data_IF_302552914243
#
_entry.id   IF_302552914243
#
_cell.length_a   1.000
_cell.length_b   1.000
_cell.length_c   1.000
_cell.angle_alpha   90.00
_cell.angle_beta   90.00
_cell.angle_gamma   90.00
#
_symmetry.space_group_name_H-M   'P 1'
#
loop_
_entity.id
_entity.type
_entity.pdbx_description
1 polymer ?
#
# COMPACT_ATOMS: atom_id res chain seq x y z
N UNK A 1 40.80 -0.43 54.27
CA UNK A 1 39.86 -1.14 53.79
C UNK A 1 38.97 -0.01 53.03
N UNK A 2 39.44 -0.34 51.12
CA UNK A 2 39.25 0.25 50.28
C UNK A 2 37.75 -0.70 49.98
N UNK A 3 36.56 -0.49 50.07
CA UNK A 3 35.63 -0.74 49.31
C UNK A 3 35.37 -0.16 47.62
N UNK A 4 35.31 -0.82 46.99
CA UNK A 4 35.12 -0.62 45.75
C UNK A 4 33.40 -0.73 45.64
N UNK A 5 32.80 0.68 45.18
CA UNK A 5 31.19 0.46 45.05
C UNK A 5 31.06 0.79 43.46
N UNK A 6 31.10 -0.84 42.94
CA UNK A 6 30.55 -0.74 41.27
C UNK A 6 29.23 -0.46 40.97
N UNK A 7 28.93 1.18 41.35
CA UNK A 7 27.74 1.69 40.15
C UNK A 7 27.37 0.97 39.12
N UNK A 8 26.69 -0.33 39.05
CA UNK A 8 25.84 -1.12 37.83
C UNK A 8 25.10 0.12 37.50
N UNK A 9 24.77 0.64 36.14
CA UNK A 9 24.31 1.83 35.70
C UNK A 9 23.22 0.77 35.12
N UNK A 10 21.84 0.32 35.93
CA UNK A 10 21.23 -0.01 35.27
C UNK A 10 20.13 0.69 34.86
N UNK A 11 20.51 1.22 33.78
CA UNK A 11 19.40 2.22 32.45
C UNK A 11 19.29 0.81 31.57
N UNK A 12 17.73 0.15 32.08
CA UNK A 12 17.11 -1.01 31.45
C UNK A 12 16.33 0.28 30.04
N UNK A 13 16.37 -0.56 29.18
CA UNK A 13 15.39 -0.08 28.04
C UNK A 13 14.63 1.08 28.09
N UNK A 14 14.64 2.47 28.02
CA UNK A 14 13.94 3.36 28.15
C UNK A 14 12.20 3.09 27.69
N UNK A 15 11.31 3.32 28.21
CA UNK A 15 10.04 2.95 27.92
C UNK A 15 9.34 3.36 26.85
N UNK A 16 9.49 2.45 25.87
CA UNK A 16 8.54 2.81 24.61
C UNK A 16 7.22 3.81 24.96
N UNK A 17 7.91 5.07 24.25
CA UNK A 17 6.52 6.10 24.66
C UNK A 17 5.46 5.62 23.71
N UNK A 18 4.65 4.93 24.51
CA UNK A 18 2.72 4.14 23.93
C UNK A 18 2.68 5.90 23.43
N UNK A 19 2.33 5.99 22.16
CA UNK A 19 0.99 6.74 21.83
C UNK A 19 -0.42 6.99 21.79
N UNK A 20 -1.16 7.39 22.13
CA UNK A 20 -2.23 7.27 22.45
C UNK A 20 -3.54 7.13 21.31
N UNK A 21 -2.91 7.14 19.95
CA UNK A 21 -2.80 6.86 18.72
C UNK A 21 -2.30 5.94 17.97
N UNK A 22 -2.78 4.82 16.75
CA UNK A 22 -1.89 4.11 16.11
C UNK A 22 -0.81 4.75 15.35
N UNK A 23 0.69 4.42 16.06
CA UNK A 23 2.02 5.04 15.86
C UNK A 23 2.85 4.42 14.52
N UNK A 24 2.03 3.11 14.14
CA UNK A 24 2.42 2.20 12.94
C UNK A 24 1.22 2.59 12.36
N UNK A 25 1.08 2.71 10.77
CA UNK A 25 0.55 2.67 9.74
C UNK A 25 1.06 2.13 8.47
N UNK A 26 0.30 1.23 7.52
CA UNK A 26 0.81 0.72 6.63
C UNK A 26 -0.19 0.95 5.47
N UNK A 27 0.14 1.42 4.71
CA UNK A 27 -0.92 1.73 2.74
C UNK A 27 -0.39 0.73 1.52
N UNK A 28 -0.55 -0.58 1.72
CA UNK A 28 -0.04 -1.71 0.85
C UNK A 28 -0.69 -1.25 -0.37
N UNK A 29 -0.66 -0.50 -1.10
CA UNK A 29 -1.53 0.18 -2.45
C UNK A 29 -1.68 -1.08 -2.97
N UNK A 30 -2.69 -0.85 -3.75
CA UNK A 30 -2.79 -1.67 -5.38
C UNK A 30 -3.01 -0.71 -6.05
N UNK A 31 -2.37 -1.44 -7.26
CA UNK A 31 -2.02 -0.65 -8.47
C UNK A 31 -3.59 -0.06 -9.02
N UNK A 32 -3.27 0.74 -9.93
CA UNK A 32 -4.97 1.63 -10.38
C UNK A 32 -5.63 1.47 -9.26
N UNK A 33 -5.73 2.27 -8.36
CA UNK A 33 -7.09 2.14 -7.42
C UNK A 33 -6.24 3.71 -6.78
N UNK A 34 -5.69 4.68 -7.32
CA UNK A 34 -5.79 6.21 -6.99
C UNK A 34 -4.36 6.35 -6.22
N UNK A 35 -3.54 5.64 -5.97
CA UNK A 35 -2.35 5.16 -5.04
C UNK A 35 -1.71 6.38 -5.22
N UNK A 36 -1.57 7.59 -6.63
CA UNK A 36 -0.79 8.27 -6.74
C UNK A 36 -0.97 9.97 -6.13
N UNK A 37 -2.64 9.82 -6.31
CA UNK A 37 -3.23 10.97 -5.44
C UNK A 37 -3.05 11.03 -3.89
N UNK A 38 -3.24 9.30 -3.36
CA UNK A 38 -3.30 9.42 -2.27
C UNK A 38 -1.59 9.41 -1.50
N UNK A 39 -0.96 9.03 -1.94
CA UNK A 39 0.71 9.32 -1.99
C UNK A 39 1.36 10.50 -1.80
N UNK A 40 0.05 11.56 -2.79
CA UNK A 40 1.10 12.97 -3.04
C UNK A 40 0.15 14.02 -1.53
N UNK A 41 -0.83 13.63 -1.53
CA UNK A 41 -1.78 13.79 -0.35
C UNK A 41 -0.85 13.49 1.20
N UNK A 42 -0.56 12.64 1.06
CA UNK A 42 0.18 11.67 2.02
C UNK A 42 1.56 12.53 2.60
N UNK A 43 2.40 12.85 1.31
CA UNK A 43 3.17 13.57 1.65
C UNK A 43 2.82 15.20 2.31
N UNK A 44 2.01 15.44 1.52
CA UNK A 44 1.40 17.26 2.06
C UNK A 44 1.82 17.10 3.92
N UNK A 45 0.86 15.78 3.76
CA UNK A 45 0.25 15.66 5.18
C UNK A 45 1.65 15.45 5.91
N UNK A 46 2.27 14.68 5.77
CA UNK A 46 3.68 14.14 6.64
C UNK A 46 4.01 15.66 7.05
N UNK A 47 4.41 16.35 6.05
CA UNK A 47 4.93 17.76 6.30
C UNK A 47 4.26 18.69 7.43
N UNK A 48 2.62 18.53 6.85
CA UNK A 48 1.95 19.42 7.39
C UNK A 48 2.23 18.67 9.33
N UNK A 49 2.03 17.35 9.42
CA UNK A 49 1.40 16.94 10.90
C UNK A 49 2.96 16.42 11.33
N UNK A 50 3.93 16.11 10.74
CA UNK A 50 4.94 16.13 11.23
C UNK A 50 5.24 14.07 11.69
N UNK A 51 4.40 13.56 10.70
CA UNK A 51 4.73 11.86 10.90
C UNK A 51 5.84 11.78 9.58
N UNK A 52 6.38 10.67 10.21
CA UNK A 52 7.39 9.86 9.17
C UNK A 52 6.72 9.13 8.05
N UNK A 53 7.01 9.35 7.08
CA UNK A 53 6.52 9.16 5.59
C UNK A 53 7.73 8.27 4.97
N UNK A 54 7.54 6.61 4.62
CA UNK A 54 8.36 6.24 3.72
C UNK A 54 7.53 5.81 2.62
N UNK A 55 7.87 5.93 1.70
CA UNK A 55 7.27 5.24 0.27
C UNK A 55 8.43 4.74 -0.49
N UNK A 56 7.81 3.40 -0.79
CA UNK A 56 8.58 2.98 -1.32
C UNK A 56 8.25 2.22 -2.94
N UNK A 57 8.94 2.14 -4.12
CA UNK A 57 8.58 1.56 -5.19
C UNK A 57 9.68 0.80 -5.55
N UNK A 58 10.35 0.11 -4.64
CA UNK A 58 11.52 -0.71 -5.12
C UNK A 58 10.82 -2.14 -5.71
N UNK A 59 11.60 -1.47 -7.45
CA UNK A 59 10.89 -2.69 -8.68
C UNK A 59 9.52 -3.62 -8.85
N UNK A 60 8.54 -2.91 -8.13
CA UNK A 60 6.77 -3.52 -8.49
C UNK A 60 6.94 -4.72 -7.55
N UNK A 61 8.20 -5.08 -6.94
CA UNK A 61 8.21 -6.63 -5.99
C UNK A 61 7.04 -6.74 -5.19
N UNK A 62 5.70 -7.10 -5.44
CA UNK A 62 5.02 -7.54 -4.50
C UNK A 62 4.79 -8.83 -3.42
N UNK A 63 5.96 -9.50 -3.78
CA UNK A 63 6.28 -10.58 -2.89
C UNK A 63 7.40 -10.85 -2.54
N UNK A 64 7.18 -11.43 -1.56
CA UNK A 64 8.78 -11.17 -0.87
C UNK A 64 8.49 -12.31 -0.67
N UNK A 65 10.29 -12.99 -0.22
CA UNK A 65 10.99 -13.96 0.43
C UNK A 65 11.13 -13.92 1.97
N UNK A 66 10.63 -14.91 2.37
CA UNK A 66 11.17 -15.14 4.37
C UNK A 66 12.00 -13.70 5.21
N UNK A 67 12.85 -13.85 4.04
CA UNK A 67 14.24 -13.21 4.89
C UNK A 67 13.93 -11.66 4.11
N UNK A 68 13.44 -11.02 3.03
CA UNK A 68 13.00 -9.89 2.58
C UNK A 68 11.55 -9.58 4.23
N UNK A 69 10.73 -11.00 3.89
CA UNK A 69 9.74 -10.16 5.17
C UNK A 69 9.89 -9.58 6.49
N UNK A 70 10.74 -10.48 7.19
CA UNK A 70 11.63 -10.25 8.22
C UNK A 70 12.48 -8.99 8.42
N UNK A 71 13.16 -8.65 7.44
CA UNK A 71 13.93 -7.48 7.06
C UNK A 71 12.69 -6.24 6.96
N UNK A 72 11.77 -6.32 5.97
CA UNK A 72 10.80 -4.80 6.37
C UNK A 72 10.54 -5.12 6.99
N UNK A 73 9.71 -6.59 7.91
CA UNK A 73 8.79 -6.50 9.10
C UNK A 73 9.45 -5.31 10.49
N UNK A 74 11.55 -5.74 10.41
CA UNK A 74 11.94 -5.37 11.21
C UNK A 74 12.06 -4.07 10.91
N UNK A 75 12.40 -3.42 9.73
CA UNK A 75 12.51 -2.16 9.28
C UNK A 75 11.37 -0.82 9.72
N UNK A 76 10.18 -1.75 9.51
CA UNK A 76 8.82 -0.94 10.11
C UNK A 76 8.98 -0.45 11.74
N UNK A 77 9.26 -2.15 12.40
CA UNK A 77 8.48 -2.19 13.51
C UNK A 77 9.96 -1.22 14.70
N UNK A 78 10.78 -0.90 13.96
CA UNK A 78 12.37 0.00 14.39
C UNK A 78 12.49 1.47 14.41
N UNK A 79 11.05 1.96 13.03
CA UNK A 79 11.35 3.10 12.65
C UNK A 79 10.23 3.96 13.60
N UNK A 80 11.24 5.15 13.56
CA UNK A 80 10.49 6.57 14.27
C UNK A 80 9.18 6.70 14.10
N UNK A 81 8.59 6.80 15.25
CA UNK A 81 7.08 6.86 15.15
C UNK A 81 6.77 8.78 16.06
N UNK A 82 5.80 8.97 15.45
CA UNK A 82 4.35 8.34 14.18
C UNK A 82 5.15 8.04 12.68
N UNK A 83 4.72 6.99 11.97
CA UNK A 83 5.22 6.41 10.73
C UNK A 83 4.47 5.72 9.98
N UNK A 84 4.22 6.21 8.53
CA UNK A 84 3.11 5.39 7.48
C UNK A 84 4.19 5.20 6.52
N UNK A 85 4.02 3.72 6.22
CA UNK A 85 4.48 3.07 5.04
C UNK A 85 3.85 2.98 4.45
N UNK A 86 4.62 3.15 2.93
CA UNK A 86 3.43 2.84 1.79
C UNK A 86 4.58 1.99 0.61
N UNK A 87 4.02 1.05 -0.21
CA UNK A 87 4.25 0.40 -0.69
C UNK A 87 3.05 -0.51 -1.79
N UNK A 88 3.75 -0.92 -3.23
CA UNK A 88 3.05 -2.11 -3.72
C UNK A 88 3.70 -3.30 -3.03
N UNK A 89 2.93 -4.26 -2.47
CA UNK A 89 3.48 -4.92 -1.32
C UNK A 89 1.88 -5.77 -1.35
N UNK A 90 2.09 -7.37 -1.14
CA UNK A 90 1.22 -8.41 -0.60
C UNK A 90 1.00 -8.07 0.56
N UNK A 91 -0.07 -8.35 1.48
CA UNK A 91 -0.29 -8.18 3.16
C UNK A 91 1.33 -8.88 3.84
N UNK A 92 1.34 -8.00 4.82
CA UNK A 92 2.18 -8.42 5.59
C UNK A 92 1.70 -9.34 7.07
N UNK A 93 1.68 -10.03 7.77
CA UNK A 93 1.93 -10.75 8.82
C UNK A 93 2.80 -10.53 9.74
N UNK A 94 2.70 -9.62 10.44
CA UNK A 94 3.98 -8.89 11.33
C UNK A 94 3.81 -9.96 12.74
N UNK A 95 2.91 -10.18 13.23
CA UNK A 95 2.66 -11.37 14.53
C UNK A 95 3.22 -12.95 14.17
N UNK A 96 3.02 -12.97 12.46
CA UNK A 96 3.63 -13.98 12.54
C UNK A 96 5.43 -14.38 12.69
N UNK A 97 5.98 -13.17 12.60
CA UNK A 97 7.43 -13.10 12.89
C UNK A 97 7.68 -12.36 14.38
N UNK A 98 6.88 -12.77 15.19
CA UNK A 98 6.79 -12.06 16.62
C UNK A 98 6.60 -10.19 16.74
N UNK A 99 6.45 -9.37 15.39
CA UNK A 99 6.30 -7.87 15.71
C UNK A 99 4.94 -7.79 16.35
N UNK A 100 4.94 -6.49 16.28
CA UNK A 100 3.53 -5.99 16.31
C UNK A 100 2.77 -5.50 14.91
N UNK A 101 1.67 -5.45 15.04
CA UNK A 101 0.68 -5.43 13.59
C UNK A 101 0.33 -3.84 14.00
N UNK A 102 0.97 -3.25 12.45
CA UNK A 102 0.33 -2.35 12.42
C UNK A 102 -1.05 -1.90 11.99
N UNK A 103 -1.54 -0.88 12.04
CA UNK A 103 -2.74 -0.67 11.46
C UNK A 103 -2.49 -0.49 9.59
N UNK A 104 -3.55 -1.36 9.50
CA UNK A 104 -3.55 -1.29 7.61
C UNK A 104 -4.85 -0.61 7.18
N UNK A 105 -4.07 0.18 6.26
CA UNK A 105 -5.59 0.91 5.52
C UNK A 105 -5.42 0.89 3.75
N UNK A 106 -6.01 0.68 2.74
CA UNK A 106 -6.22 0.59 1.62
C UNK A 106 -7.46 0.60 0.74
N UNK A 107 -7.08 1.14 -0.64
CA UNK A 107 -8.36 1.47 -1.39
C UNK A 107 -8.63 0.49 -2.79
N UNK A 108 -9.44 -0.03 -2.90
CA UNK A 108 -9.88 -0.80 -4.13
C UNK A 108 -10.64 0.24 -4.83
N UNK A 109 -10.63 -0.77 -6.11
CA UNK A 109 -11.58 0.22 -7.77
C UNK A 109 -12.32 -1.02 -7.91
N UNK A 110 -13.45 -0.60 -8.58
CA UNK A 110 -14.19 -1.28 -9.42
C UNK A 110 -13.53 -1.88 -10.46
N UNK A 111 -13.51 -3.23 -10.72
CA UNK A 111 -12.50 -4.13 -10.97
C UNK A 111 -12.67 -3.43 -12.88
N UNK A 112 -13.77 -2.96 -13.71
CA UNK A 112 -13.85 -2.91 -14.98
C UNK A 112 -12.85 -1.80 -14.96
N UNK A 113 -13.35 -0.68 -13.92
CA UNK A 113 -12.76 0.41 -14.28
C UNK A 113 -11.05 0.50 -14.18
N UNK A 114 -10.47 -0.51 -12.91
CA UNK A 114 -9.24 -0.71 -12.68
C UNK A 114 -8.55 -1.01 -14.01
N UNK A 115 -9.38 -2.42 -14.85
CA UNK A 115 -9.02 -2.96 -16.06
C UNK A 115 -8.54 -1.91 -16.87
N UNK A 116 -9.51 -0.77 -17.21
CA UNK A 116 -9.64 -0.13 -18.46
C UNK A 116 -8.26 0.92 -18.35
N UNK A 117 -7.98 1.62 -16.47
CA UNK A 117 -7.06 2.41 -15.95
C UNK A 117 -5.74 1.19 -16.18
N UNK A 118 -5.46 -0.04 -16.37
CA UNK A 118 -4.64 -0.38 -16.74
C UNK A 118 -4.09 -0.84 -18.36
N UNK A 119 -5.16 -0.92 -18.99
CA UNK A 119 -4.95 -1.25 -20.45
C UNK A 119 -4.74 0.27 -20.96
N UNK A 120 -5.01 1.05 -20.64
CA UNK A 120 -4.31 2.36 -21.08
C UNK A 120 -3.27 2.94 -20.39
N UNK A 121 -2.96 3.01 -19.37
CA UNK A 121 -1.67 3.27 -18.90
C UNK A 121 -0.36 2.20 -19.50
N UNK A 122 -0.70 0.66 -18.92
CA UNK A 122 0.39 0.17 -20.34
C UNK A 122 1.10 0.67 -21.44
N UNK A 123 -0.15 1.08 -22.55
CA UNK A 123 0.00 1.70 -23.32
C UNK A 123 0.75 3.09 -23.51
N UNK A 124 -0.21 3.95 -23.10
CA UNK A 124 -0.09 5.45 -23.09
C UNK A 124 1.26 6.01 -21.67
N UNK A 125 0.79 5.09 -20.81
CA UNK A 125 1.77 5.98 -19.70
C UNK A 125 0.75 6.75 -18.68
N UNK A 126 1.36 7.87 -18.64
CA UNK A 126 1.06 8.85 -17.64
C UNK A 126 1.25 10.07 -18.55
N UNK A 127 -0.02 10.55 -18.05
CA UNK A 127 0.19 11.95 -18.23
C UNK A 127 0.67 12.97 -17.24
N UNK A 128 1.65 13.56 -17.34
CA UNK A 128 2.05 14.41 -15.89
C UNK A 128 2.80 15.72 -16.87
N UNK A 129 1.55 16.04 -17.84
CA UNK A 129 1.74 17.56 -18.23
C UNK A 129 2.63 17.13 -19.48
N UNK A 130 2.63 18.26 -20.11
CA UNK A 130 3.07 18.27 -21.91
C UNK A 130 4.38 17.63 -21.41
N UNK A 131 5.09 17.87 -21.12
CA UNK A 131 7.24 17.88 -21.07
C UNK A 131 7.26 16.72 -20.30
N UNK A 132 6.58 15.81 -19.89
CA UNK A 132 7.11 14.40 -18.91
C UNK A 132 6.01 13.30 -19.02
N UNK A 133 6.08 13.22 -20.42
CA UNK A 133 5.09 11.67 -20.82
C UNK A 133 6.17 10.49 -21.09
N UNK A 134 6.00 9.51 -19.39
CA UNK A 134 6.79 8.79 -19.62
C UNK A 134 5.54 7.31 -20.12
N UNK A 135 5.94 6.82 -21.06
CA UNK A 135 5.64 5.70 -21.50
C UNK A 135 5.97 4.32 -21.32
N UNK A 136 5.01 3.56 -20.21
CA UNK A 136 5.28 2.72 -19.49
C UNK A 136 5.66 1.26 -20.29
N UNK A 137 5.39 1.09 -21.54
CA UNK A 137 6.32 -0.28 -22.26
C UNK A 137 6.65 0.26 -23.72
N UNK A 138 7.62 1.52 -23.48
CA UNK A 138 8.19 1.30 -24.91
C UNK A 138 8.62 0.88 -25.45
N UNK A 139 8.84 0.19 -25.58
CA UNK A 139 9.15 -1.89 -26.53
C UNK A 139 7.68 -2.58 -26.98
N UNK A 140 6.50 -2.24 -26.42
CA UNK A 140 5.38 -2.19 -27.54
C UNK A 140 5.40 -1.83 -29.03
N UNK A 141 5.00 -3.00 -30.01
CA UNK A 141 4.59 -2.29 -31.19
C UNK A 141 3.27 -1.44 -31.11
N UNK A 142 3.51 -0.82 -32.21
CA UNK A 142 2.49 0.20 -32.56
C UNK A 142 1.27 -0.12 -32.87
N UNK A 143 1.26 -1.41 -33.23
CA UNK A 143 -0.32 -2.12 -33.51
C UNK A 143 -0.81 -2.61 -31.99
N UNK A 144 -0.29 -2.82 -31.59
CA UNK A 144 -0.18 -3.56 -30.03
C UNK A 144 -0.99 -2.36 -29.13
N UNK A 145 0.23 -1.05 -29.35
CA UNK A 145 -0.34 -0.26 -28.79
C UNK A 145 -1.78 0.73 -28.94
N UNK A 146 -2.05 0.47 -30.00
CA UNK A 146 -3.35 1.36 -30.54
C UNK A 146 -4.55 -0.05 -31.02
N UNK A 147 -4.39 -1.12 -30.07
CA UNK A 147 -5.48 -2.09 -30.09
C UNK A 147 -6.46 -1.83 -29.53
N UNK A 148 -7.46 -1.82 -30.32
CA UNK A 148 -8.94 -1.74 -29.64
C UNK A 148 -9.84 -2.39 -28.47
N UNK A 149 -9.66 -2.06 -27.16
CA UNK A 149 -10.02 -2.67 -26.10
C UNK A 149 -11.15 -4.00 -26.61
N UNK A 150 -11.99 -3.26 -26.86
CA UNK A 150 -12.66 -4.51 -27.73
C UNK A 150 -12.85 -5.55 -28.25
N UNK A 151 -11.74 -5.21 -29.09
CA UNK A 151 -11.20 -6.59 -29.72
C UNK A 151 -10.43 -7.18 -29.11
N UNK A 152 -9.20 -6.65 -28.39
CA UNK A 152 -8.89 -7.22 -27.00
C UNK A 152 -9.14 -8.23 -26.32
N UNK A 153 -10.74 -7.63 -25.98
CA UNK A 153 -11.21 -8.86 -25.08
C UNK A 153 -11.97 -9.77 -26.10
N UNK A 154 -12.65 -9.61 -27.17
CA UNK A 154 -13.53 -10.61 -28.30
C UNK A 154 -12.52 -11.41 -28.70
N UNK A 155 -11.35 -10.84 -29.14
CA UNK A 155 -10.62 -12.25 -29.65
C UNK A 155 -9.13 -12.76 -28.42
N UNK A 156 -9.73 -12.88 -27.16
CA UNK A 156 -9.08 -13.10 -26.18
C UNK A 156 -7.37 -13.03 -26.19
N UNK A 157 -7.02 -12.05 -26.38
CA UNK A 157 -5.78 -11.14 -26.07
C UNK A 157 -4.91 -11.96 -24.73
N UNK A 158 -4.13 -12.68 -24.71
CA UNK A 158 -3.69 -12.69 -23.17
C UNK A 158 -3.51 -11.86 -21.94
N UNK A 159 -3.86 -10.65 -22.42
CA UNK A 159 -3.42 -9.18 -21.60
C UNK A 159 -4.87 -9.01 -21.12
N UNK A 160 -5.85 -9.45 -21.96
CA UNK A 160 -7.44 -9.00 -21.82
C UNK A 160 -7.84 -10.53 -21.68
N UNK A 161 -7.51 -11.67 -21.47
CA UNK A 161 -8.18 -12.81 -21.16
C UNK A 161 -7.71 -13.52 -19.80
N UNK A 162 -6.42 -12.89 -19.42
CA UNK A 162 -5.56 -14.03 -17.83
C UNK A 162 -5.91 -13.26 -16.65
N UNK A 163 -7.14 -14.00 -16.31
CA UNK A 163 -7.65 -13.60 -14.89
C UNK A 163 -6.47 -13.11 -13.59
N UNK A 164 -5.61 -13.25 -13.75
CA UNK A 164 -4.21 -13.25 -12.96
C UNK A 164 -3.68 -11.83 -13.11
N UNK A 165 -3.67 -11.07 -13.96
CA UNK A 165 -3.17 -9.68 -14.50
C UNK A 165 -4.07 -8.63 -13.63
N UNK A 166 -5.07 -8.90 -12.92
CA UNK A 166 -5.82 -8.22 -12.20
C UNK A 166 -5.97 -8.49 -10.93
N UNK A 167 -5.41 -9.97 -10.54
CA UNK A 167 -5.87 -10.27 -9.26
C UNK A 167 -5.20 -9.55 -8.29
N UNK A 168 -6.22 -8.85 -7.32
CA UNK A 168 -5.92 -7.82 -6.03
C UNK A 168 -6.11 -8.91 -4.74
N UNK A 169 -6.79 -10.29 -4.94
CA UNK A 169 -6.99 -10.79 -3.66
C UNK A 169 -5.73 -10.92 -3.13
N UNK A 170 -3.94 -11.32 -3.37
CA UNK A 170 -3.39 -11.11 -2.84
C UNK A 170 -2.41 -9.96 -1.90
N UNK A 171 -3.09 -8.81 -2.40
CA UNK A 171 -2.93 -7.43 -1.43
C UNK A 171 -3.41 -7.78 -0.12
N UNK A 172 -4.20 -8.83 -0.04
CA UNK A 172 -5.15 -8.37 1.28
C UNK A 172 -4.96 -10.54 1.59
N UNK A 173 -4.96 -11.59 0.85
CA UNK A 173 -4.52 -12.73 1.53
C UNK A 173 -3.03 -12.54 2.04
N UNK A 174 -2.39 -12.27 1.74
CA UNK A 174 -1.13 -12.32 1.51
C UNK A 174 0.27 -12.92 0.64
N UNK A 175 1.49 -13.29 1.59
CA UNK A 175 2.33 -13.67 0.80
C UNK A 175 2.53 -15.34 0.43
N UNK A 176 1.60 -16.12 1.06
CA UNK A 176 1.21 -17.63 0.62
C UNK A 176 1.10 -17.75 -0.99
N UNK A 177 1.97 -18.16 -1.05
CA UNK A 177 1.93 -19.16 -2.96
C UNK A 177 0.31 -19.47 -3.02
N UNK A 178 -0.73 -19.98 -2.38
CA UNK A 178 -2.07 -20.01 -2.34
C UNK A 178 -2.76 -18.98 -2.91
N UNK A 179 -2.23 -17.69 -2.14
CA UNK A 179 -2.68 -16.16 -2.08
C UNK A 179 -2.92 -16.14 -3.41
N UNK A 180 -2.27 -16.52 -4.75
CA UNK A 180 -1.96 -15.93 -6.08
C UNK A 180 -2.41 -16.79 -6.89
N UNK A 181 -3.74 -17.99 -6.32
CA UNK A 181 -4.26 -18.51 -7.00
C UNK A 181 -5.83 -18.48 -6.51
N UNK A 182 -6.45 -18.28 -8.34
CA UNK A 182 -7.81 -17.91 -7.86
C UNK A 182 -8.90 -18.40 -6.96
N UNK A 183 -9.53 -18.83 -6.29
CA UNK A 183 -10.36 -19.60 -5.85
C UNK A 183 -10.81 -19.27 -4.44
N UNK A 184 -11.56 -19.75 -3.50
CA UNK A 184 -12.43 -19.41 -2.63
C UNK A 184 -11.55 -19.68 -1.19
N UNK A 185 -10.17 -20.01 -1.25
CA UNK A 185 -9.42 -20.23 -0.27
C UNK A 185 -8.95 -18.79 -0.02
N UNK A 186 -8.17 -18.26 -0.96
CA UNK A 186 -7.43 -16.99 -1.34
C UNK A 186 -8.48 -15.98 -0.99
N UNK A 187 -9.53 -16.01 -1.36
CA UNK A 187 -10.49 -15.15 -1.04
C UNK A 187 -10.89 -15.00 0.43
N UNK A 188 -11.65 -16.07 1.06
CA UNK A 188 -12.11 -16.11 2.61
C UNK A 188 -10.84 -15.97 3.48
N UNK A 189 -9.82 -16.43 3.18
CA UNK A 189 -8.07 -15.60 3.50
C UNK A 189 -7.74 -14.25 3.76
N UNK A 190 -8.37 -13.24 2.84
CA UNK A 190 -8.47 -12.17 2.32
C UNK A 190 -9.71 -11.53 3.20
N UNK A 191 -10.54 -11.86 3.26
CA UNK A 191 -11.70 -11.69 4.15
C UNK A 191 -11.15 -11.20 5.43
N UNK A 192 -10.81 -12.34 6.00
CA UNK A 192 -10.26 -12.65 7.44
C UNK A 192 -9.60 -11.41 7.77
N UNK A 193 -8.01 -11.19 7.14
CA UNK A 193 -7.48 -10.38 7.13
C UNK A 193 -7.76 -9.13 7.06
N UNK A 194 -9.11 -8.82 5.93
CA UNK A 194 -8.82 -7.76 6.11
C UNK A 194 -9.97 -6.80 7.72
N UNK A 195 -10.43 -7.81 7.77
CA UNK A 195 -12.22 -7.81 8.94
C UNK A 195 -10.93 -7.75 10.25
N UNK A 196 -9.65 -8.43 10.27
CA UNK A 196 -8.96 -8.56 11.44
C UNK A 196 -7.88 -7.49 11.28
N UNK A 197 -7.37 -6.76 10.37
CA UNK A 197 -6.10 -6.02 10.16
C UNK A 197 -6.35 -4.92 9.92
N UNK A 198 -7.15 -4.55 8.93
CA UNK A 198 -7.64 -3.22 7.95
C UNK A 198 -8.82 -2.43 9.25
N UNK A 199 -8.09 -0.79 9.21
CA UNK A 199 -8.81 -0.12 10.14
C UNK A 199 -9.82 0.30 8.61
N UNK A 200 -9.55 0.63 7.34
CA UNK A 200 -10.51 0.84 6.46
C UNK A 200 -9.95 0.26 4.85
N UNK A 201 -11.05 -0.56 4.39
CA UNK A 201 -10.40 -0.54 3.09
C UNK A 201 -11.76 0.31 2.08
N UNK A 202 -10.85 2.02 1.84
CA UNK A 202 -12.02 2.18 0.97
C UNK A 202 -11.97 1.97 -0.80
N UNK A 203 -13.37 2.98 -1.00
CA UNK A 203 -13.48 2.55 -2.48
C UNK A 203 -13.50 3.87 -3.03
N UNK A 204 -12.49 3.64 -4.49
CA UNK A 204 -12.15 5.08 -5.21
C UNK A 204 -13.20 6.02 -5.69
N UNK A 205 -13.97 5.39 -5.87
CA UNK A 205 -15.37 6.10 -6.74
C UNK A 205 -16.38 6.71 -5.68
N UNK A 206 -15.45 6.29 -4.31
CA UNK A 206 -16.08 7.07 -3.17
C UNK A 206 -14.84 7.92 -2.02
N UNK A 207 -13.92 8.55 -3.35
CA UNK A 207 -12.72 9.03 -2.56
C UNK A 207 -12.82 10.17 -1.23
N UNK A 208 -14.03 10.96 -2.11
CA UNK A 208 -14.29 12.08 -0.53
C UNK A 208 -14.60 11.52 0.69
N UNK A 209 -15.16 10.67 0.42
CA UNK A 209 -15.68 9.76 2.27
C UNK A 209 -14.53 9.26 2.39
N UNK A 210 -14.02 8.53 1.57
CA UNK A 210 -13.18 7.69 2.05
C UNK A 210 -11.41 8.47 3.12
N UNK A 211 -11.95 9.69 2.69
CA UNK A 211 -10.94 10.81 2.65
C UNK A 211 -11.22 11.57 4.31
N UNK A 212 -12.89 11.68 4.30
CA UNK A 212 -13.23 11.94 5.26
C UNK A 212 -13.21 10.81 6.47
N UNK A 213 -13.14 9.45 6.40
CA UNK A 213 -13.29 8.30 6.96
C UNK A 213 -11.97 8.40 7.62
N UNK A 214 -10.43 8.61 6.98
CA UNK A 214 -9.74 8.51 7.26
C UNK A 214 -8.91 9.67 8.19
N UNK A 215 -9.68 10.56 7.63
CA UNK A 215 -9.70 12.00 8.73
C UNK A 215 -10.06 11.57 10.30
N UNK A 216 -10.83 10.90 9.95
CA UNK A 216 -11.65 10.73 11.60
C UNK A 216 -11.25 9.78 12.46
N UNK A 217 -10.80 8.35 11.92
CA UNK A 217 -9.81 7.53 12.26
C UNK A 217 -8.77 7.62 12.24
N UNK A 218 -7.90 8.46 11.99
CA UNK A 218 -6.35 8.48 12.02
C UNK A 218 -6.14 10.06 11.68
N UNK A 219 -6.80 10.75 12.66
CA UNK A 219 -6.86 12.24 12.57
C UNK A 219 -4.98 12.94 12.78
N UNK A 220 -4.33 12.08 13.20
CA UNK A 220 -2.84 12.38 13.37
C UNK A 220 -2.13 12.48 12.13
N UNK A 221 -2.61 11.52 11.25
CA UNK A 221 -2.11 11.56 9.93
C UNK A 221 -3.07 12.21 8.82
N UNK A 222 -3.93 12.28 8.68
CA UNK A 222 -5.41 12.67 7.82
C UNK A 222 -5.99 14.50 7.89
N UNK A 223 -5.58 14.58 8.88
CA UNK A 223 -6.59 16.11 9.40
C UNK A 223 -6.33 16.99 8.38
N UNK A 224 -7.35 17.39 7.94
CA UNK A 224 -7.82 18.51 6.83
C UNK A 224 -7.49 17.73 5.43
N UNK A 225 -7.21 16.55 5.14
CA UNK A 225 -7.25 15.98 4.23
C UNK A 225 -7.55 16.39 2.58
N UNK A 226 -9.25 16.00 3.46
CA UNK A 226 -10.50 16.87 1.81
C UNK A 226 -10.35 18.03 1.40
N UNK A 227 -9.84 19.00 2.76
CA UNK A 227 -9.20 20.36 2.05
C UNK A 227 -8.21 20.54 1.32
N UNK A 228 -6.86 19.79 1.26
CA UNK A 228 -6.56 19.78 0.81
C UNK A 228 -5.91 18.81 -0.65
N UNK A 229 -7.02 18.19 -0.57
CA UNK A 229 -7.68 17.27 -2.02
C UNK A 229 -8.49 18.33 -2.67
N UNK A 230 -9.12 19.38 -2.22
CA UNK A 230 -9.83 19.83 -3.15
C UNK A 230 -9.60 21.46 -3.53
N UNK A 231 -8.38 22.15 -2.70
CA UNK A 231 -7.49 22.68 -2.97
C UNK A 231 -5.72 22.23 -2.95
N UNK A 232 -5.75 22.19 -4.05
CA UNK A 232 -3.86 21.24 -3.86
C UNK A 232 -2.90 22.65 -4.29
#
# INVERSE_FOLDING_TARGET
>A
FVGNSTYLDDHGPLPQKVLPFPSQVVYNRVGKCGSRTVVLLLRILSEKHGFNLVTSDIHNKTRLTKNEQMELIKNISTAEQPYLFTRHVHFLNFSRFGGDQPVYINIIRDPVNRFLSNYFFRRFGDWRGEQNHMIRTPSMRQEERYLDINVCILENYPECSNPRLFYIIPYFCGQHPRCREPGEWALERAKLNVNENFLLVGILEELEDVLLLLERFLPHYFKDVLSIYKNP
#
